data_IF_148440897913
#
_entry.id   IF_148440897913
#
_cell.length_a   1.000
_cell.length_b   1.000
_cell.length_c   1.000
_cell.angle_alpha   90.00
_cell.angle_beta   90.00
_cell.angle_gamma   90.00
#
_symmetry.space_group_name_H-M   'P 1'
#
loop_
_entity.id
_entity.type
_entity.pdbx_description
1 polymer ?
#
# COMPACT_ATOMS: atom_id res chain seq x y z
N UNK A 1 -11.20 -22.44 2.81
CA UNK A 1 -10.44 -23.00 1.66
C UNK A 1 -10.84 -24.80 1.67
N UNK A 2 -11.35 -25.25 0.51
CA UNK A 2 -12.06 -26.69 0.05
C UNK A 2 -10.86 -27.52 -0.39
N UNK A 3 -11.06 -28.71 1.03
CA UNK A 3 -10.23 -30.14 0.35
C UNK A 3 -9.90 -29.73 -0.96
N UNK A 4 -8.80 -30.41 -1.26
CA UNK A 4 -8.41 -31.36 -2.77
C UNK A 4 -10.00 -32.04 -3.61
N UNK A 5 -10.49 -33.04 -3.05
CA UNK A 5 -11.40 -33.82 -3.13
C UNK A 5 -12.47 -33.06 -3.35
N UNK A 6 -13.01 -31.97 -2.58
CA UNK A 6 -14.26 -31.18 -2.71
C UNK A 6 -14.14 -30.05 -4.58
N UNK A 7 -12.92 -29.63 -4.14
CA UNK A 7 -12.51 -28.80 -5.71
C UNK A 7 -12.71 -29.76 -6.55
N UNK A 8 -12.01 -31.21 -6.89
CA UNK A 8 -12.56 -32.06 -7.77
C UNK A 8 -13.82 -32.51 -8.61
N UNK A 9 -14.39 -32.67 -6.83
CA UNK A 9 -15.94 -32.64 -7.03
C UNK A 9 -16.79 -31.12 -8.20
N UNK A 10 -16.45 -30.25 -7.23
CA UNK A 10 -16.63 -29.26 -7.69
C UNK A 10 -16.90 -28.76 -9.19
N UNK A 11 -15.33 -29.05 -10.05
CA UNK A 11 -15.25 -29.12 -11.32
C UNK A 11 -15.78 -30.14 -11.89
N UNK A 12 -16.73 -31.29 -10.98
CA UNK A 12 -17.17 -32.33 -12.09
C UNK A 12 -16.48 -33.68 -12.31
N UNK A 13 -15.30 -33.92 -11.52
CA UNK A 13 -15.12 -35.15 -11.60
C UNK A 13 -15.27 -36.22 -10.55
N UNK A 14 -15.80 -37.33 -11.15
CA UNK A 14 -15.83 -38.91 -10.77
C UNK A 14 -15.42 -38.65 -9.36
N UNK A 15 -16.21 -39.56 -8.32
CA UNK A 15 -16.12 -39.81 -6.86
C UNK A 15 -14.94 -40.73 -6.67
N UNK A 16 -14.87 -41.14 -7.61
CA UNK A 16 -13.48 -42.01 -7.89
C UNK A 16 -12.02 -41.73 -8.03
N UNK A 17 -11.98 -40.75 -8.87
CA UNK A 17 -11.06 -39.75 -9.43
C UNK A 17 -10.43 -38.77 -8.20
N UNK A 18 -11.58 -38.33 -7.57
CA UNK A 18 -11.64 -37.46 -6.50
C UNK A 18 -10.99 -38.57 -5.26
N UNK A 19 -11.85 -39.32 -5.03
CA UNK A 19 -11.14 -40.11 -3.79
C UNK A 19 -10.11 -40.31 -3.94
N UNK A 20 -9.34 -41.09 -5.46
CA UNK A 20 -8.46 -42.16 -5.49
C UNK A 20 -7.05 -41.35 -5.39
N UNK A 21 -6.99 -40.57 -4.94
CA UNK A 21 -5.22 -40.20 -5.17
C UNK A 21 -5.06 -39.66 -6.56
N UNK A 22 -5.64 -39.59 -7.65
CA UNK A 22 -5.56 -39.77 -8.45
C UNK A 22 -5.24 -38.25 -9.39
N UNK A 23 -6.60 -37.42 -8.84
CA UNK A 23 -6.37 -35.95 -8.46
C UNK A 23 -5.32 -34.98 -8.24
N UNK A 24 -4.33 -35.96 -7.81
CA UNK A 24 -3.43 -35.16 -6.81
C UNK A 24 -2.07 -35.13 -8.62
N UNK A 25 -2.47 -35.99 -9.73
CA UNK A 25 -1.40 -35.94 -10.68
C UNK A 25 -1.91 -34.81 -11.20
N UNK A 26 -3.36 -33.68 -11.57
CA UNK A 26 -3.32 -32.81 -11.79
C UNK A 26 -2.56 -31.60 -11.28
N UNK A 27 -2.29 -31.65 -9.89
CA UNK A 27 -1.52 -30.71 -9.49
C UNK A 27 0.22 -30.96 -10.13
N UNK A 28 0.15 -32.05 -11.01
CA UNK A 28 1.54 -31.91 -10.99
C UNK A 28 1.59 -31.42 -12.93
N UNK A 29 0.50 -31.18 -13.37
CA UNK A 29 0.21 -30.50 -14.84
C UNK A 29 1.24 -29.33 -14.61
N UNK A 30 1.97 -28.81 -15.61
CA UNK A 30 2.55 -27.53 -15.54
C UNK A 30 1.26 -26.44 -15.98
N UNK A 31 0.59 -26.98 -16.68
CA UNK A 31 -0.78 -25.84 -16.77
C UNK A 31 -1.99 -25.38 -15.67
N UNK A 32 -1.90 -26.40 -14.78
CA UNK A 32 -2.56 -26.56 -13.65
C UNK A 32 -1.52 -25.56 -12.77
N UNK A 33 -0.30 -25.37 -12.73
CA UNK A 33 0.84 -24.86 -11.77
C UNK A 33 0.81 -23.45 -12.19
N UNK A 34 0.76 -23.04 -13.46
CA UNK A 34 0.91 -22.29 -13.84
C UNK A 34 -0.43 -21.43 -13.95
N UNK A 35 -1.95 -22.24 -13.38
CA UNK A 35 -3.00 -21.03 -13.35
C UNK A 35 -2.95 -21.13 -11.67
N UNK A 36 -2.59 -22.15 -10.81
CA UNK A 36 -2.15 -21.34 -9.76
C UNK A 36 -1.18 -19.94 -9.50
N UNK A 37 -0.30 -20.30 -10.15
CA UNK A 37 0.79 -19.37 -9.83
C UNK A 37 0.32 -17.94 -10.33
N UNK A 38 -0.58 -17.91 -11.33
CA UNK A 38 -1.28 -16.97 -12.04
C UNK A 38 -2.36 -16.20 -10.97
N UNK A 39 -3.18 -17.01 -10.09
CA UNK A 39 -4.21 -16.73 -8.94
C UNK A 39 -3.26 -16.24 -7.91
N UNK A 40 -2.01 -16.86 -7.85
CA UNK A 40 -1.18 -16.48 -6.49
C UNK A 40 -0.69 -15.12 -7.36
N UNK A 41 -0.27 -14.40 -8.10
CA UNK A 41 0.42 -13.43 -8.47
C UNK A 41 -0.89 -12.68 -8.13
N UNK A 42 -1.97 -12.29 -9.09
CA UNK A 42 -3.05 -11.88 -9.69
C UNK A 42 -3.37 -11.51 -7.81
N UNK A 43 -3.75 -12.42 -6.78
CA UNK A 43 -3.79 -12.05 -5.31
C UNK A 43 -3.16 -11.35 -4.90
N UNK A 44 -1.55 -11.43 -4.78
CA UNK A 44 -0.72 -10.69 -4.44
C UNK A 44 -0.65 -9.24 -5.16
N UNK A 45 -0.93 -9.00 -6.32
CA UNK A 45 -1.26 -7.94 -6.78
C UNK A 45 -2.64 -7.23 -6.51
N UNK A 46 -3.50 -7.74 -5.88
CA UNK A 46 -4.84 -7.39 -5.42
C UNK A 46 -4.84 -7.41 -3.99
N UNK A 47 -2.98 -7.54 -2.86
CA UNK A 47 -3.36 -6.65 -1.57
C UNK A 47 -3.63 -5.10 -2.08
N UNK A 48 -4.50 -4.76 -2.24
CA UNK A 48 -5.19 -3.53 -2.01
C UNK A 48 -4.22 -2.52 -1.23
N UNK A 49 -2.95 -2.11 -1.37
CA UNK A 49 -2.69 -1.16 -0.16
C UNK A 49 -3.78 -0.05 0.05
N UNK A 50 -4.14 -0.74 1.38
CA UNK A 50 -4.87 0.47 2.11
C UNK A 50 -4.13 1.67 2.39
N UNK A 51 -4.63 2.57 2.24
CA UNK A 51 -3.94 3.65 3.31
C UNK A 51 -3.31 3.76 4.69
N UNK A 52 -3.75 3.03 5.62
CA UNK A 52 -3.43 2.47 6.53
C UNK A 52 -2.28 1.14 6.38
N UNK A 53 -2.45 0.70 5.48
CA UNK A 53 -1.03 -0.26 4.99
C UNK A 53 -0.16 0.52 5.12
N UNK A 54 -0.48 1.75 4.17
CA UNK A 54 0.66 2.38 3.28
C UNK A 54 1.44 3.08 4.79
N UNK A 55 0.58 3.82 5.63
CA UNK A 55 0.76 4.05 6.79
C UNK A 55 1.57 3.39 7.67
N UNK A 56 1.34 2.24 7.69
CA UNK A 56 2.06 1.22 8.74
C UNK A 56 3.44 1.23 8.23
N UNK A 57 3.49 0.92 6.73
CA UNK A 57 4.59 0.72 6.10
C UNK A 57 5.53 1.93 6.13
N UNK A 58 5.08 2.87 6.06
CA UNK A 58 5.92 4.17 6.57
C UNK A 58 6.57 4.26 7.61
N UNK A 59 5.84 4.22 8.88
CA UNK A 59 6.68 4.01 9.81
C UNK A 59 7.50 3.14 10.58
N UNK A 60 7.47 1.74 10.16
CA UNK A 60 8.04 0.41 10.01
C UNK A 60 9.99 0.73 9.08
N UNK A 61 9.50 1.67 8.26
CA UNK A 61 10.44 2.11 7.22
C UNK A 61 11.30 3.06 7.78
N UNK A 62 10.94 3.55 8.95
CA UNK A 62 11.05 5.05 10.21
C UNK A 62 11.90 4.22 11.03
N UNK A 63 11.52 3.52 11.81
CA UNK A 63 12.11 2.48 12.41
C UNK A 63 13.35 2.17 12.01
N UNK A 64 13.73 1.08 10.41
CA UNK A 64 14.77 0.45 10.17
C UNK A 64 15.84 1.89 9.72
N UNK A 65 14.69 2.99 9.30
CA UNK A 65 15.66 3.60 8.77
C UNK A 65 16.70 4.67 10.05
N UNK A 66 16.60 4.49 11.28
CA UNK A 66 16.94 4.87 12.40
C UNK A 66 17.92 3.80 12.70
N UNK A 67 17.48 2.28 12.93
CA UNK A 67 18.63 1.17 13.29
C UNK A 67 19.87 1.34 12.55
N UNK A 68 19.31 2.14 10.95
CA UNK A 68 20.76 1.89 10.15
C UNK A 68 21.45 3.34 10.28
N UNK A 69 20.61 4.31 10.99
CA UNK A 69 21.95 5.87 10.70
C UNK A 69 20.84 6.30 9.80
N UNK A 70 20.30 5.84 8.82
CA UNK A 70 20.15 6.59 6.93
C UNK A 70 19.40 7.67 7.32
N UNK A 71 19.84 9.12 7.23
CA UNK A 71 19.06 10.11 7.76
C UNK A 71 18.23 10.45 6.06
N UNK A 72 18.96 10.26 5.58
CA UNK A 72 18.44 10.71 4.31
C UNK A 72 16.94 9.62 3.67
N UNK A 73 16.59 8.14 4.19
CA UNK A 73 15.65 7.61 4.64
C UNK A 73 14.72 8.33 5.25
N UNK A 74 15.16 8.51 6.48
CA UNK A 74 14.51 9.31 7.66
C UNK A 74 13.84 10.18 7.25
N UNK A 75 14.73 11.32 7.15
CA UNK A 75 13.28 12.41 6.07
C UNK A 75 13.06 12.01 4.71
N UNK A 76 12.99 11.18 3.87
CA UNK A 76 12.05 10.62 2.77
C UNK A 76 10.78 9.94 3.62
N UNK A 77 11.08 9.33 4.55
CA UNK A 77 9.83 8.53 5.05
C UNK A 77 9.12 9.37 5.72
N UNK A 78 9.44 10.43 6.61
CA UNK A 78 8.54 11.56 7.24
C UNK A 78 8.07 12.81 6.42
N UNK A 79 8.51 12.94 5.47
CA UNK A 79 8.33 13.97 4.52
C UNK A 79 6.84 13.10 3.95
N UNK A 80 6.68 12.14 3.48
CA UNK A 80 5.68 11.19 3.09
C UNK A 80 4.51 11.06 4.16
N UNK A 81 4.78 10.73 5.13
CA UNK A 81 3.71 11.06 6.14
C UNK A 81 3.33 12.04 6.28
N UNK A 82 4.00 13.49 6.68
CA UNK A 82 3.23 14.87 6.68
C UNK A 82 2.98 15.21 5.60
N UNK A 83 3.41 14.92 4.09
CA UNK A 83 2.37 15.27 2.84
C UNK A 83 1.03 14.37 3.29
N UNK A 84 1.00 13.14 3.86
CA UNK A 84 -0.57 12.86 4.42
C UNK A 84 -1.33 13.58 5.08
N UNK A 85 -0.94 14.11 5.67
CA UNK A 85 -1.41 15.46 6.68
C UNK A 85 -1.10 16.82 5.87
N UNK A 86 -1.66 16.91 5.25
CA UNK A 86 -1.22 17.78 4.56
C UNK A 86 -0.27 19.08 5.21
N UNK A 87 1.06 18.90 5.98
CA UNK A 87 1.88 19.54 6.91
C UNK A 87 2.60 20.36 5.89
N UNK A 88 2.71 20.04 4.63
CA UNK A 88 3.72 20.44 3.69
C UNK A 88 2.70 21.26 2.42
N UNK A 89 3.05 22.85 2.40
CA UNK A 89 2.38 23.36 1.46
C UNK A 89 3.57 23.85 0.33
N UNK A 90 3.66 23.57 -0.65
CA UNK A 90 4.75 24.86 -1.63
C UNK A 90 4.16 26.13 -1.99
N UNK A 91 4.77 26.98 -1.57
CA UNK A 91 4.08 28.59 -1.87
C UNK A 91 4.87 28.49 -3.23
N UNK A 92 3.54 28.00 -3.83
CA UNK A 92 3.38 28.51 -4.82
C UNK A 92 3.45 30.02 -5.96
N UNK A 93 4.42 30.09 -6.42
CA UNK A 93 5.06 32.01 -7.19
C UNK A 93 3.61 31.35 -8.28
N UNK A 94 2.35 31.83 -8.06
CA UNK A 94 1.35 31.87 -8.84
C UNK A 94 1.45 33.49 -9.78
N UNK A 95 2.40 33.19 -10.62
CA UNK A 95 2.45 34.58 -11.23
C UNK A 95 1.48 34.48 -12.70
N UNK A 96 0.51 33.38 -12.39
CA UNK A 96 0.10 33.39 -13.71
C UNK A 96 -1.69 32.66 -13.34
N UNK A 97 -2.49 33.67 -12.61
CA UNK A 97 -3.88 33.63 -12.16
C UNK A 97 -4.55 34.34 -11.56
N UNK A 98 -4.34 35.81 -11.63
CA UNK A 98 -5.95 36.37 -11.50
C UNK A 98 -6.17 37.02 -10.15
N UNK A 99 -5.62 36.23 -8.80
CA UNK A 99 -6.44 36.36 -7.75
C UNK A 99 -5.31 37.41 -6.80
N UNK A 100 -5.16 38.37 -6.69
CA UNK A 100 -4.95 38.88 -5.40
C UNK A 100 -5.97 39.10 -4.11
N UNK A 101 -5.19 38.31 -3.41
CA UNK A 101 -5.52 38.50 -2.17
C UNK A 101 -4.57 38.75 -0.98
N UNK A 102 -5.36 40.65 -1.45
CA UNK A 102 -4.14 41.33 -0.37
C UNK A 102 -4.61 41.25 0.97
N UNK A 103 -3.80 40.66 1.91
CA UNK A 103 -3.55 40.37 3.27
C UNK A 103 -2.47 41.41 3.80
N UNK A 104 -3.15 42.22 3.21
CA UNK A 104 -2.06 43.56 4.24
C UNK A 104 -3.00 43.97 5.63
N UNK A 105 -2.36 43.35 6.77
CA UNK A 105 -2.54 43.45 8.10
C UNK A 105 -1.68 42.69 8.89
N UNK A 106 -0.38 43.79 8.80
CA UNK A 106 0.51 43.56 9.68
C UNK A 106 0.18 43.37 11.53
N UNK A 107 0.17 42.30 12.31
CA UNK A 107 -0.59 42.82 13.36
C UNK A 107 0.40 43.68 14.17
N UNK A 108 -0.48 44.54 14.82
CA UNK A 108 0.48 45.51 15.60
C UNK A 108 0.58 45.33 16.90
N UNK A 109 1.77 44.45 17.45
CA UNK A 109 1.66 44.20 18.94
C UNK A 109 2.12 45.74 19.38
N UNK A 110 1.32 46.46 20.38
CA UNK A 110 1.43 47.35 21.00
C UNK A 110 2.07 46.85 22.34
N UNK A 111 3.43 46.93 22.81
CA UNK A 111 4.15 46.83 23.72
C UNK A 111 3.28 47.54 24.67
N UNK A 112 3.11 47.24 25.97
CA UNK A 112 2.45 48.20 27.07
C UNK A 112 3.54 48.19 27.82
N UNK A 113 4.43 49.80 27.66
CA UNK A 113 5.26 49.80 28.92
C UNK A 113 4.54 50.13 29.97
N UNK A 114 4.16 49.53 31.06
CA UNK A 114 3.64 49.79 32.62
C UNK A 114 4.54 49.51 33.51
#
# INVERSE_FOLDING_TARGET
>A
GYNEEQGLRSAGYSDSYARGGTGHKLYADVRVLVAIDKIMVDSAGKVALTVDAVLQDLDWGVAIARQKQDLSALARLSELRGKHLSMFSDAGNNAATGLNLNFTSKPTIKAKTG
#
